data_IF_205747882035
#
_entry.id   IF_205747882035
#
_cell.length_a   1.000
_cell.length_b   1.000
_cell.length_c   1.000
_cell.angle_alpha   90.00
_cell.angle_beta   90.00
_cell.angle_gamma   90.00
#
_symmetry.space_group_name_H-M   'P 1'
#
loop_
_entity.id
_entity.type
_entity.pdbx_description
1 polymer ?
#
# COMPACT_ATOMS: atom_id res chain seq x y z
N UNK A 1 -46.30 -18.62 -0.31
CA UNK A 1 -45.18 -17.77 0.06
C UNK A 1 -43.78 -18.04 -0.46
N UNK A 2 -43.35 -17.97 -0.91
CA UNK A 2 -41.58 -18.55 -0.98
C UNK A 2 -41.04 -17.86 0.05
N UNK A 3 -40.73 -18.30 0.88
CA UNK A 3 -40.01 -17.88 2.15
C UNK A 3 -38.94 -17.08 1.99
N UNK A 4 -38.77 -15.93 2.26
CA UNK A 4 -37.57 -14.95 2.21
C UNK A 4 -36.25 -15.88 2.52
N UNK A 5 -36.19 -16.65 3.07
CA UNK A 5 -35.62 -17.85 3.29
C UNK A 5 -34.61 -18.57 2.21
N UNK A 6 -35.97 -18.99 1.90
CA UNK A 6 -35.12 -19.74 0.29
C UNK A 6 -34.97 -18.86 -0.82
N UNK A 7 -34.76 -17.19 -0.76
CA UNK A 7 -34.89 -16.38 -1.58
C UNK A 7 -33.44 -16.50 -1.31
N UNK A 8 -32.93 -16.00 -0.17
CA UNK A 8 -31.73 -15.68 0.59
C UNK A 8 -30.58 -16.83 0.22
N UNK A 9 -31.06 -18.04 0.55
CA UNK A 9 -30.35 -19.22 0.19
C UNK A 9 -30.20 -19.46 -1.63
N UNK A 10 -31.30 -19.35 -2.61
CA UNK A 10 -31.20 -19.16 -3.84
C UNK A 10 -30.06 -18.25 -4.17
N UNK A 11 -29.91 -16.71 -3.53
CA UNK A 11 -29.10 -15.85 -3.98
C UNK A 11 -27.44 -16.47 -3.63
N UNK A 12 -27.76 -17.39 -2.33
CA UNK A 12 -26.30 -17.43 -2.12
C UNK A 12 -25.83 -18.72 -2.51
N UNK A 13 -26.51 -19.51 -3.01
CA UNK A 13 -26.00 -20.74 -4.16
C UNK A 13 -25.63 -20.07 -5.64
N UNK A 14 -26.34 -19.11 -5.77
CA UNK A 14 -25.88 -18.47 -7.18
C UNK A 14 -25.05 -17.21 -7.00
N UNK A 15 -24.31 -16.69 -5.97
CA UNK A 15 -23.38 -16.01 -5.24
C UNK A 15 -22.17 -17.12 -5.08
N UNK A 16 -22.16 -17.93 -4.72
CA UNK A 16 -21.50 -19.25 -4.82
C UNK A 16 -21.07 -20.34 -5.62
N UNK A 17 -22.01 -20.42 -6.60
CA UNK A 17 -21.49 -20.84 -7.87
C UNK A 17 -20.96 -20.14 -9.15
N UNK A 18 -21.10 -18.84 -8.73
CA UNK A 18 -20.29 -17.66 -9.78
C UNK A 18 -19.38 -17.07 -8.99
N UNK A 19 -18.93 -17.69 -7.82
CA UNK A 19 -17.37 -16.93 -7.52
C UNK A 19 -16.14 -17.29 -8.05
N UNK A 20 -16.18 -18.42 -8.68
CA UNK A 20 -14.99 -18.34 -9.34
C UNK A 20 -14.80 -18.40 -10.29
N UNK A 21 -15.52 -18.27 -11.17
CA UNK A 21 -16.14 -17.39 -12.23
C UNK A 21 -15.79 -15.87 -11.92
N UNK A 22 -16.59 -15.28 -11.21
CA UNK A 22 -16.15 -13.94 -10.82
C UNK A 22 -14.92 -13.47 -10.75
N UNK A 23 -14.15 -14.32 -9.52
CA UNK A 23 -12.82 -14.31 -8.94
C UNK A 23 -11.89 -14.52 -10.45
N UNK A 24 -12.02 -14.84 -11.29
CA UNK A 24 -11.50 -15.23 -12.42
C UNK A 24 -11.56 -13.98 -13.42
N UNK A 25 -12.62 -13.19 -13.74
CA UNK A 25 -13.20 -12.07 -14.18
C UNK A 25 -12.45 -10.84 -13.58
N UNK A 26 -11.95 -11.03 -12.20
CA UNK A 26 -11.42 -9.74 -11.97
C UNK A 26 -9.84 -10.14 -11.70
N UNK A 27 -9.54 -10.93 -11.97
CA UNK A 27 -8.08 -11.18 -12.17
C UNK A 27 -7.77 -10.91 -13.78
N UNK A 28 -8.71 -11.18 -14.72
CA UNK A 28 -8.36 -10.62 -15.70
C UNK A 28 -8.44 -9.29 -15.77
N UNK A 29 -9.08 -8.53 -14.93
CA UNK A 29 -9.34 -7.29 -15.09
C UNK A 29 -7.96 -6.76 -14.37
N UNK A 30 -7.23 -7.35 -13.34
CA UNK A 30 -6.03 -6.80 -12.34
C UNK A 30 -5.19 -6.87 -13.70
N UNK A 31 -5.10 -7.82 -14.67
CA UNK A 31 -3.72 -8.12 -15.47
C UNK A 31 -3.98 -7.22 -16.45
N UNK A 32 -5.58 -6.57 -16.92
CA UNK A 32 -5.57 -5.73 -18.02
C UNK A 32 -6.65 -4.64 -17.64
N UNK A 33 -5.76 -3.69 -16.92
CA UNK A 33 -5.84 -2.78 -16.24
C UNK A 33 -6.94 -1.37 -17.07
N UNK A 34 -6.24 -1.60 -18.63
CA UNK A 34 -6.59 -0.39 -19.62
C UNK A 34 -8.38 -1.21 -19.47
N UNK A 35 -8.96 -2.39 -19.23
CA UNK A 35 -10.37 -2.63 -19.65
C UNK A 35 -11.16 -1.70 -18.66
N UNK A 36 -10.59 -1.23 -17.57
CA UNK A 36 -11.20 -1.02 -15.95
C UNK A 36 -11.66 0.53 -16.63
N UNK A 37 -12.99 1.02 -16.72
CA UNK A 37 -13.80 2.28 -17.03
C UNK A 37 -13.35 3.17 -15.25
N UNK A 38 -13.51 2.58 -14.66
CA UNK A 38 -13.31 3.37 -13.08
C UNK A 38 -12.57 3.06 -12.12
N UNK A 39 -10.82 3.05 -12.48
CA UNK A 39 -9.84 2.42 -11.64
C UNK A 39 -10.08 2.58 -10.20
N UNK A 40 -10.58 3.27 -9.47
CA UNK A 40 -10.55 3.82 -8.06
C UNK A 40 -11.71 3.14 -7.59
N UNK A 41 -13.04 3.04 -8.03
CA UNK A 41 -14.16 1.88 -7.40
C UNK A 41 -13.80 0.54 -7.65
N UNK A 42 -12.93 0.09 -8.93
CA UNK A 42 -12.71 -1.52 -8.99
C UNK A 42 -11.77 -2.02 -7.94
N UNK A 43 -10.83 -0.63 -7.71
CA UNK A 43 -9.44 -1.16 -6.38
C UNK A 43 -10.56 -1.03 -5.02
N UNK A 44 -11.38 -0.01 -4.99
CA UNK A 44 -12.30 -0.09 -3.77
C UNK A 44 -12.81 -1.15 -3.55
N UNK A 45 -13.63 -2.12 -4.22
CA UNK A 45 -14.18 -3.50 -5.03
C UNK A 45 -12.85 -4.28 -4.17
N UNK A 46 -12.03 -4.30 -5.04
CA UNK A 46 -10.94 -5.15 -4.24
C UNK A 46 -11.02 -5.32 -3.08
N UNK A 47 -10.20 -4.33 -2.48
CA UNK A 47 -10.35 -4.07 -0.84
C UNK A 47 -11.32 -4.44 -0.12
N UNK A 48 -12.45 -4.31 -0.31
CA UNK A 48 -13.72 -5.01 0.20
C UNK A 48 -14.16 -6.32 -0.16
N UNK A 49 -13.71 -7.12 -0.51
CA UNK A 49 -13.78 -8.32 -0.93
C UNK A 49 -12.24 -9.09 0.00
N UNK A 50 -11.63 -8.48 0.13
CA UNK A 50 -10.56 -8.87 1.42
C UNK A 50 -10.29 -10.44 1.06
N UNK A 51 -10.32 -10.76 -0.44
CA UNK A 51 -9.78 -11.91 -0.85
C UNK A 51 -7.95 -12.18 -1.24
N UNK A 52 -7.19 -12.71 -0.41
CA UNK A 52 -5.74 -12.65 -0.29
C UNK A 52 -5.62 -13.05 -2.12
N UNK A 53 -6.36 -13.66 -2.94
CA UNK A 53 -6.28 -14.35 -4.32
C UNK A 53 -5.68 -13.19 -5.39
N UNK A 54 -5.89 -11.86 -4.82
CA UNK A 54 -5.96 -10.66 -5.89
C UNK A 54 -4.43 -9.90 -5.32
N UNK A 55 -4.04 -10.47 -4.23
CA UNK A 55 -2.35 -9.97 -4.11
C UNK A 55 -1.49 -10.36 -5.23
N UNK A 56 -1.24 -11.13 -5.49
CA UNK A 56 -0.48 -11.29 -6.57
C UNK A 56 -0.37 -11.02 -8.01
N UNK A 57 -1.48 -11.01 -8.21
CA UNK A 57 -2.35 -10.82 -9.85
C UNK A 57 -2.14 -8.83 -9.38
N UNK A 58 -2.25 -8.43 -8.41
CA UNK A 58 -1.96 -6.76 -8.31
C UNK A 58 -0.39 -6.67 -7.89
N UNK A 59 0.52 -7.07 -7.78
CA UNK A 59 1.74 -7.06 -7.27
C UNK A 59 2.68 -7.24 -8.65
N UNK A 60 2.20 -8.41 -9.14
CA UNK A 60 2.54 -8.83 -10.38
C UNK A 60 1.86 -7.63 -11.59
N UNK A 61 1.47 -7.00 -11.66
CA UNK A 61 0.59 -5.98 -12.67
C UNK A 61 1.79 -4.71 -12.40
N UNK A 62 1.63 -4.36 -10.70
CA UNK A 62 1.94 -3.38 -10.54
C UNK A 62 3.81 -3.55 -11.08
N UNK A 63 4.56 -4.74 -10.90
CA UNK A 63 6.05 -4.87 -10.85
C UNK A 63 6.40 -4.21 -12.53
N UNK A 64 5.52 -4.46 -13.19
CA UNK A 64 5.54 -3.99 -14.79
C UNK A 64 4.94 -2.96 -14.61
N UNK A 65 4.91 -2.14 -13.99
CA UNK A 65 3.88 -0.55 -14.68
C UNK A 65 5.20 0.13 -14.93
N UNK A 66 4.81 1.58 -15.59
CA UNK A 66 5.02 2.68 -15.77
C UNK A 66 4.80 3.82 -14.46
N UNK A 67 5.33 4.86 -13.67
CA UNK A 67 4.85 5.82 -13.22
C UNK A 67 3.99 6.44 -13.56
N UNK A 68 3.66 6.52 -15.20
CA UNK A 68 2.64 7.43 -15.80
C UNK A 68 0.71 6.81 -15.97
N UNK A 69 1.00 4.90 -15.69
CA UNK A 69 0.21 4.63 -15.58
C UNK A 69 -0.80 4.63 -14.54
N UNK A 70 -2.06 5.48 -15.21
CA UNK A 70 -3.08 6.09 -14.43
C UNK A 70 -3.97 5.23 -13.68
N UNK A 71 -3.96 4.09 -13.54
CA UNK A 71 -4.32 3.25 -12.73
C UNK A 71 -3.64 2.33 -11.60
N UNK A 72 -2.62 2.82 -11.53
CA UNK A 72 -1.11 2.72 -10.53
C UNK A 72 -1.46 2.73 -8.77
N UNK A 73 -1.72 4.70 -8.85
CA UNK A 73 -2.12 5.13 -7.40
C UNK A 73 -3.75 3.68 -6.52
N UNK A 74 -4.06 3.41 -7.60
CA UNK A 74 -5.61 2.71 -7.25
C UNK A 74 -5.44 1.53 -7.13
N UNK A 75 -4.40 0.56 -8.08
CA UNK A 75 -3.99 -0.50 -7.62
C UNK A 75 -2.74 -0.92 -6.25
N UNK A 76 -1.55 0.21 -6.02
CA UNK A 76 -1.55 0.10 -5.12
C UNK A 76 -2.31 0.24 -3.64
N UNK A 77 -3.39 0.65 -3.98
CA UNK A 77 -4.04 1.51 -2.68
C UNK A 77 -4.81 0.01 -2.50
N UNK A 78 -5.18 -0.77 -3.27
CA UNK A 78 -6.02 -1.86 -3.42
C UNK A 78 -4.97 -3.38 -2.69
N UNK A 79 -3.65 -3.25 -3.11
CA UNK A 79 -2.81 -4.21 -2.81
C UNK A 79 -2.56 -3.76 -0.86
N UNK A 80 -1.97 -2.91 -0.84
CA UNK A 80 -1.71 -2.38 0.40
C UNK A 80 -2.98 -2.40 1.08
N UNK A 81 -4.20 -2.12 1.10
CA UNK A 81 -5.30 -3.15 2.21
C UNK A 81 -5.43 -3.89 2.29
N UNK A 82 -5.22 -5.27 1.20
CA UNK A 82 -4.88 -6.54 1.30
C UNK A 82 -4.41 -6.69 1.82
N UNK A 83 -2.95 -6.36 2.05
CA UNK A 83 -1.67 -6.77 2.29
C UNK A 83 -1.95 -6.79 4.32
N UNK A 84 -2.40 -5.50 4.30
CA UNK A 84 -2.19 -4.91 5.80
C UNK A 84 -3.58 -5.43 6.54
N UNK A 85 -4.73 -5.92 6.19
CA UNK A 85 -5.73 -6.95 6.31
C UNK A 85 -5.42 -8.65 6.58
N UNK A 86 -4.08 -9.16 5.94
CA UNK A 86 -3.97 -10.36 6.11
C UNK A 86 -3.18 -10.65 6.76
N UNK A 87 -3.32 -11.74 7.21
CA UNK A 87 -2.88 -12.01 8.82
C UNK A 87 -1.26 -11.86 8.59
N UNK A 88 -0.64 -11.68 9.88
CA UNK A 88 0.67 -10.88 9.53
C UNK A 88 1.53 -11.99 9.47
N UNK A 89 1.50 -13.12 9.05
CA UNK A 89 2.14 -14.14 8.84
C UNK A 89 1.81 -14.86 7.28
N UNK A 90 0.98 -14.03 6.66
CA UNK A 90 0.82 -14.25 5.10
C UNK A 90 1.97 -13.89 4.67
N UNK A 91 3.14 -14.79 4.10
CA UNK A 91 4.30 -14.52 3.24
C UNK A 91 3.85 -14.36 1.96
N UNK A 92 4.04 -13.32 0.97
CA UNK A 92 3.36 -13.22 -0.13
C UNK A 92 5.09 -13.05 -0.95
N UNK A 93 4.80 -13.42 -1.74
CA UNK A 93 6.28 -13.37 -3.10
C UNK A 93 6.33 -11.63 -3.95
N UNK A 94 7.51 -11.27 -3.23
CA UNK A 94 7.94 -9.70 -4.00
C UNK A 94 8.25 -9.99 -5.18
N UNK A 95 7.44 -9.80 -6.01
CA UNK A 95 7.90 -9.60 -7.54
C UNK A 95 8.86 -9.24 -8.13
N UNK A 96 9.69 -9.39 -9.23
CA UNK A 96 10.74 -8.86 -9.57
C UNK A 96 10.87 -7.78 -10.06
N UNK A 97 11.92 -6.72 -10.22
CA UNK A 97 11.75 -5.21 -10.13
C UNK A 97 10.72 -4.48 -9.30
N UNK A 98 9.84 -4.90 -8.32
CA UNK A 98 9.41 -4.31 -8.17
C UNK A 98 9.53 -3.48 -6.93
N UNK A 99 10.82 -3.85 -6.08
CA UNK A 99 11.73 -2.91 -5.04
C UNK A 99 12.25 -1.72 -6.01
N UNK A 100 12.71 -1.87 -7.05
CA UNK A 100 13.15 -1.21 -7.74
C UNK A 100 12.54 -0.05 -8.43
N UNK A 101 11.40 -0.36 -8.62
CA UNK A 101 10.06 0.30 -8.80
C UNK A 101 9.85 1.25 -8.04
N UNK A 102 9.10 0.52 -6.78
CA UNK A 102 9.14 1.36 -5.53
C UNK A 102 9.97 2.72 -5.02
N UNK A 103 11.20 2.36 -5.22
CA UNK A 103 12.19 3.85 -5.07
C UNK A 103 12.46 4.18 -5.74
N UNK A 104 12.50 4.06 -7.15
CA UNK A 104 12.19 5.13 -8.40
C UNK A 104 10.99 6.24 -8.06
N UNK A 105 9.71 5.40 -7.58
CA UNK A 105 8.77 6.20 -7.45
C UNK A 105 8.80 7.19 -6.13
N UNK A 106 9.36 6.48 -4.88
CA UNK A 106 9.47 7.26 -3.84
C UNK A 106 10.28 8.40 -4.20
N UNK A 107 11.79 8.36 -4.57
CA UNK A 107 12.61 9.00 -4.83
C UNK A 107 12.53 10.23 -5.81
N UNK A 108 12.00 9.64 -6.89
CA UNK A 108 11.25 10.73 -8.25
C UNK A 108 10.28 11.06 -8.47
N UNK A 109 9.18 10.66 -6.93
CA UNK A 109 7.92 11.32 -7.87
C UNK A 109 7.96 11.93 -6.13
N UNK A 110 6.19 12.84 -6.30
CA UNK A 110 5.67 13.12 -5.28
C UNK A 110 4.40 13.03 -5.08
N UNK A 111 3.58 13.08 -3.63
CA UNK A 111 2.17 13.44 -3.39
C UNK A 111 2.03 11.64 -3.53
N UNK A 112 0.32 11.25 -3.76
CA UNK A 112 0.21 10.06 -3.54
C UNK A 112 0.90 8.70 -4.34
N UNK A 113 1.39 9.04 -5.25
CA UNK A 113 2.16 7.74 -5.86
C UNK A 113 3.53 7.47 -4.70
N UNK A 114 4.07 8.65 -4.46
CA UNK A 114 5.10 8.54 -3.50
C UNK A 114 5.05 7.71 -2.51
N UNK A 115 3.55 8.15 -1.87
CA UNK A 115 3.08 7.80 -0.80
C UNK A 115 3.02 6.30 -0.39
N UNK A 116 1.93 6.06 -1.16
CA UNK A 116 1.70 4.55 -1.40
C UNK A 116 2.51 3.50 -1.57
N UNK A 117 3.50 4.04 -2.59
CA UNK A 117 4.77 3.43 -2.66
C UNK A 117 5.49 3.18 -1.24
N UNK A 118 6.25 4.19 -0.98
CA UNK A 118 6.26 4.33 0.44
C UNK A 118 5.73 3.13 1.36
N UNK A 119 4.28 2.98 1.70
CA UNK A 119 3.76 1.89 2.29
C UNK A 119 3.80 0.51 1.77
N UNK A 120 4.11 0.31 0.42
CA UNK A 120 3.52 -0.61 0.06
C UNK A 120 5.40 -1.25 0.28
N UNK A 121 6.62 -0.23 0.12
CA UNK A 121 7.96 -1.23 0.41
C UNK A 121 8.27 -1.13 1.89
N UNK A 122 7.29 -0.63 2.65
CA UNK A 122 7.31 -1.02 3.89
C UNK A 122 6.79 -2.01 4.44
N UNK A 123 6.17 -2.94 3.79
CA UNK A 123 5.01 -3.76 3.82
C UNK A 123 6.09 -4.91 3.24
N UNK A 124 6.50 -4.90 2.25
CA UNK A 124 7.76 -5.62 1.42
C UNK A 124 9.20 -6.34 2.41
N UNK A 125 9.24 -5.40 3.46
CA UNK A 125 10.60 -5.54 4.58
C UNK A 125 11.74 -5.94 4.00
N UNK A 126 12.07 -5.43 2.68
CA UNK A 126 13.31 -5.20 2.02
C UNK A 126 14.66 -4.72 2.57
N UNK A 127 15.59 -5.34 2.39
CA UNK A 127 16.94 -4.72 2.91
C UNK A 127 17.03 -3.41 2.34
N UNK A 128 16.75 -2.83 1.09
CA UNK A 128 16.72 -1.44 0.53
C UNK A 128 15.99 -0.21 1.33
N UNK A 129 15.07 -1.05 1.98
CA UNK A 129 13.89 -0.47 2.67
C UNK A 129 14.48 1.22 3.39
N UNK A 130 15.70 0.98 4.38
CA UNK A 130 16.01 1.33 5.30
C UNK A 130 16.69 2.44 4.64
N UNK A 131 17.61 2.38 3.43
CA UNK A 131 18.29 3.43 2.59
C UNK A 131 17.20 4.38 1.99
N UNK A 132 16.15 3.44 1.48
CA UNK A 132 15.14 4.50 0.53
C UNK A 132 14.56 5.79 1.42
N UNK A 133 13.91 5.39 2.68
CA UNK A 133 13.26 6.13 3.96
C UNK A 133 14.13 7.54 3.90
N UNK A 134 15.38 6.84 4.41
CA UNK A 134 16.44 7.31 4.74
C UNK A 134 16.83 9.04 4.05
N UNK A 135 16.67 8.40 2.08
CA UNK A 135 17.31 9.42 1.30
C UNK A 135 15.75 10.11 1.38
N UNK A 136 14.69 9.38 1.21
CA UNK A 136 13.47 10.07 0.67
C UNK A 136 13.18 11.30 1.83
N UNK A 137 13.65 11.44 3.11
CA UNK A 137 13.78 12.27 4.56
C UNK A 137 14.74 13.22 4.41
N UNK A 138 15.71 12.84 3.26
CA UNK A 138 16.52 14.19 3.14
C UNK A 138 15.70 15.42 2.63
N UNK A 139 14.65 15.09 1.54
CA UNK A 139 14.26 15.98 1.19
C UNK A 139 13.02 17.01 1.94
N UNK A 140 13.04 17.79 1.57
CA UNK A 140 12.26 18.87 2.30
C UNK A 140 10.50 19.40 1.97
N UNK A 141 10.17 19.21 0.77
CA UNK A 141 9.06 19.57 -0.18
C UNK A 141 8.31 18.73 -1.05
N UNK A 142 8.47 17.55 -0.25
CA UNK A 142 6.92 16.41 -0.24
C UNK A 142 5.95 16.54 0.47
N UNK A 143 4.89 14.99 -0.12
CA UNK A 143 3.68 15.14 0.90
C UNK A 143 4.03 14.73 2.24
N UNK A 144 3.05 14.95 3.46
CA UNK A 144 3.82 14.79 4.71
C UNK A 144 3.61 13.39 5.15
N UNK A 145 2.46 13.03 4.64
CA UNK A 145 2.12 11.46 4.87
C UNK A 145 3.48 10.32 4.16
N UNK A 146 4.08 10.88 3.33
CA UNK A 146 5.17 10.49 2.87
C UNK A 146 6.21 9.82 3.48
N UNK A 147 6.68 11.11 4.52
CA UNK A 147 7.31 11.47 5.66
C UNK A 147 7.00 10.32 6.89
N UNK A 148 5.67 10.91 6.89
CA UNK A 148 5.19 9.98 8.40
C UNK A 148 5.37 8.85 8.37
N UNK A 149 4.95 8.38 6.75
CA UNK A 149 5.62 6.32 6.33
C UNK A 149 6.52 6.19 6.45
N UNK A 150 7.40 7.14 5.73
CA UNK A 150 9.34 6.73 5.81
C UNK A 150 9.31 6.63 7.76
N UNK A 151 8.99 7.16 8.46
CA UNK A 151 9.44 7.81 10.00
C UNK A 151 8.91 6.30 10.53
N UNK A 152 7.90 5.69 10.66
CA UNK A 152 6.57 4.79 10.67
C UNK A 152 7.61 3.64 10.43
N UNK A 153 7.58 3.45 9.14
CA UNK A 153 8.83 2.06 8.53
C UNK A 153 10.23 2.09 9.25
N UNK A 154 10.88 3.06 9.56
CA UNK A 154 12.22 3.44 10.47
C UNK A 154 12.30 2.75 11.66
N UNK A 155 10.96 3.20 12.59
CA UNK A 155 11.03 2.95 13.75
C UNK A 155 10.68 1.05 13.67
N UNK A 156 9.33 0.59 13.03
CA UNK A 156 9.14 -0.70 13.05
C UNK A 156 10.44 -1.41 12.85
N UNK A 157 11.38 -1.14 11.86
CA UNK A 157 12.82 -2.31 11.79
C UNK A 157 13.61 -1.87 12.97
N UNK A 158 14.03 -0.74 13.47
CA UNK A 158 14.94 -0.88 14.67
C UNK A 158 14.51 0.76 15.45
N UNK A 159 13.79 0.43 16.20
CA UNK A 159 12.99 1.85 16.75
C UNK A 159 14.19 2.84 17.61
N UNK A 160 15.24 1.65 18.31
CA UNK A 160 15.95 2.57 19.52
C UNK A 160 17.17 2.69 18.05
N UNK A 161 17.40 2.63 17.11
CA UNK A 161 18.45 2.49 16.15
C UNK A 161 17.75 4.21 16.15
N UNK A 162 16.79 4.73 15.58
CA UNK A 162 15.96 5.67 14.59
C UNK A 162 15.45 6.82 15.76
N UNK A 163 15.53 6.22 17.42
CA UNK A 163 14.68 7.19 17.96
C UNK A 163 15.44 8.93 18.02
N UNK A 164 16.96 8.59 17.91
CA UNK A 164 17.50 9.77 17.54
C UNK A 164 17.25 11.00 16.59
N UNK A 165 17.08 10.03 15.22
CA UNK A 165 16.40 10.83 13.85
C UNK A 165 14.73 11.68 14.28
N UNK A 166 14.32 10.63 15.07
CA UNK A 166 12.79 11.54 15.14
C UNK A 166 12.91 13.00 16.15
N UNK A 167 14.47 12.91 17.29
CA UNK A 167 14.15 13.95 17.83
C UNK A 167 14.84 15.00 17.21
N UNK A 168 15.76 14.54 16.20
CA UNK A 168 16.73 15.52 15.51
C UNK A 168 15.25 16.21 14.39
N UNK A 169 14.41 15.63 13.61
CA UNK A 169 13.21 15.86 12.98
C UNK A 169 12.04 16.73 13.62
N UNK A 170 12.11 16.74 14.99
CA UNK A 170 10.87 17.54 16.03
C UNK A 170 11.67 18.71 16.14
N UNK A 171 12.52 18.71 16.32
CA UNK A 171 13.74 20.08 16.88
C UNK A 171 14.16 20.98 15.39
N UNK A 172 13.82 20.50 14.25
CA UNK A 172 14.31 20.82 12.98
C UNK A 172 13.60 21.84 12.45
N UNK A 173 13.52 23.00 12.52
CA UNK A 173 12.51 24.33 12.20
C UNK A 173 12.02 24.23 10.70
N UNK A 174 12.85 23.84 9.90
CA UNK A 174 13.23 23.73 8.44
C UNK A 174 12.31 22.58 8.04
N UNK A 175 11.54 21.94 8.63
CA UNK A 175 10.59 20.93 8.22
C UNK A 175 9.68 21.07 8.36
N UNK A 176 8.35 20.47 7.65
CA UNK A 176 7.47 20.59 7.51
C UNK A 176 6.82 20.19 9.10
N UNK A 177 5.67 21.52 9.27
CA UNK A 177 5.13 21.30 10.82
C UNK A 177 4.26 20.01 11.06
N UNK A 178 3.87 19.30 10.80
CA UNK A 178 2.92 18.51 10.87
C UNK A 178 4.09 16.68 10.96
N UNK A 179 5.09 17.24 10.29
CA UNK A 179 6.13 16.25 10.60
C UNK A 179 6.65 16.34 12.10
N UNK A 180 6.93 17.66 12.56
CA UNK A 180 7.59 17.80 13.38
C UNK A 180 6.90 17.26 14.57
N UNK A 181 5.09 17.54 14.55
CA UNK A 181 4.03 17.37 15.32
C UNK A 181 4.04 16.07 15.68
N UNK A 182 4.03 14.66 14.93
CA UNK A 182 4.19 13.85 14.83
C UNK A 182 5.30 13.36 15.46
N UNK A 183 6.58 13.75 15.30
CA UNK A 183 7.59 12.51 15.71
C UNK A 183 7.71 13.59 17.08
N UNK A 184 7.27 14.72 17.60
CA UNK A 184 7.42 14.84 19.19
C UNK A 184 6.25 14.31 19.32
N UNK A 185 5.01 13.73 19.07
CA UNK A 185 4.10 12.62 19.66
C UNK A 185 4.65 11.22 19.93
N UNK A 186 5.37 10.70 18.73
CA UNK A 186 5.94 9.30 18.81
C UNK A 186 7.09 9.63 19.49
N UNK A 187 7.61 10.30 20.11
CA UNK A 187 9.09 10.60 21.18
C UNK A 187 7.93 10.48 22.58
N UNK A 188 6.64 11.51 22.66
CA UNK A 188 6.47 11.58 24.30
C UNK A 188 5.99 9.79 24.11
N UNK A 189 5.27 9.02 23.18
CA UNK A 189 4.25 7.79 23.54
C UNK A 189 5.94 6.80 23.96
N UNK A 190 7.03 6.56 23.48
CA UNK A 190 8.38 6.15 23.63
C UNK A 190 9.94 6.77 24.28
N UNK A 191 9.32 7.79 24.94
CA UNK A 191 9.94 7.67 26.59
C UNK A 191 9.33 7.54 27.93
#
# INVERSE_FOLDING_TARGET
>A
MTDIDQKLETLYDLLIDNSELLEAELKDLITNPNKIKDTNKFASLLSELHNSAFINPLLSTISISSKDDVWLPDFLYAVINLLEESSENEAFDVPENLIENLQVWILENKGELSWKAVILLKLCQSDSTEEIFLKKLEERDDFFLTYVECVSGLLKYDKDKYFPLLVQIANDETRNGHLREFCTENILKYS
#
